data_IF_064002294203
#
_entry.id   IF_064002294203
#
_cell.length_a   1.000
_cell.length_b   1.000
_cell.length_c   1.000
_cell.angle_alpha   90.00
_cell.angle_beta   90.00
_cell.angle_gamma   90.00
#
_symmetry.space_group_name_H-M   'P 1'
#
loop_
_entity.id
_entity.type
_entity.pdbx_description
1 polymer ?
#
# COMPACT_ATOMS: atom_id res chain seq x y z
N UNK A 1 35.72 46.65 11.85
CA UNK A 1 34.93 46.86 12.82
C UNK A 1 34.12 45.72 13.47
N UNK A 2 34.08 45.80 14.82
CA UNK A 2 33.37 45.09 15.40
C UNK A 2 31.82 45.29 15.06
N UNK A 3 31.28 44.77 14.45
CA UNK A 3 29.75 44.51 14.32
C UNK A 3 28.91 44.43 15.48
N UNK A 4 28.34 45.09 15.86
CA UNK A 4 27.28 45.07 17.23
C UNK A 4 26.38 43.59 17.10
N UNK A 5 26.01 43.30 18.53
CA UNK A 5 24.77 41.85 18.20
C UNK A 5 23.61 42.59 17.55
N UNK A 6 23.02 43.52 17.84
CA UNK A 6 21.89 44.01 17.71
C UNK A 6 21.90 44.55 16.43
N UNK A 7 22.55 45.28 15.42
CA UNK A 7 23.07 45.19 13.93
C UNK A 7 22.68 43.83 13.59
N UNK A 8 23.83 42.99 13.61
CA UNK A 8 23.60 41.36 13.10
C UNK A 8 21.86 40.91 13.18
N UNK A 9 21.35 41.23 13.99
CA UNK A 9 19.75 40.79 14.07
C UNK A 9 18.95 41.63 13.34
N UNK A 10 19.13 43.05 13.41
CA UNK A 10 18.57 44.30 12.33
C UNK A 10 18.50 44.12 11.22
N UNK A 11 19.72 43.23 10.70
CA UNK A 11 20.33 42.99 9.13
C UNK A 11 19.32 41.65 8.83
N UNK A 12 19.50 40.35 10.07
CA UNK A 12 18.51 39.41 9.18
C UNK A 12 16.88 39.29 9.39
N UNK A 13 16.97 40.57 10.02
CA UNK A 13 15.10 40.69 10.06
C UNK A 13 14.59 41.58 8.86
N UNK A 14 15.46 42.23 8.07
CA UNK A 14 15.26 43.30 6.82
C UNK A 14 15.44 42.19 5.90
N UNK A 15 16.39 41.27 5.84
CA UNK A 15 16.70 40.58 4.78
C UNK A 15 15.88 39.28 4.86
N UNK A 16 15.42 38.08 6.26
CA UNK A 16 14.79 36.88 5.85
C UNK A 16 13.97 36.23 4.91
N UNK A 17 13.33 37.34 4.26
CA UNK A 17 12.32 37.12 3.20
C UNK A 17 12.61 37.50 1.25
N UNK A 18 13.71 37.74 1.55
CA UNK A 18 14.83 38.14 -0.05
C UNK A 18 15.13 36.76 -0.29
N UNK A 19 14.80 36.25 -1.61
CA UNK A 19 15.07 35.41 -2.33
C UNK A 19 17.19 36.04 -2.40
N UNK A 20 16.87 36.94 -3.12
CA UNK A 20 18.70 37.78 -2.81
C UNK A 20 19.31 38.30 -1.70
N UNK A 21 20.05 36.87 -1.04
CA UNK A 21 20.22 37.34 0.55
C UNK A 21 21.81 37.85 -0.05
N UNK A 22 22.09 38.98 0.59
CA UNK A 22 23.32 39.47 0.11
C UNK A 22 24.82 38.51 0.61
N UNK A 23 25.13 37.85 0.57
CA UNK A 23 26.53 36.88 1.20
C UNK A 23 27.49 37.72 1.33
N UNK A 24 27.93 38.66 0.27
CA UNK A 24 28.59 39.04 0.70
C UNK A 24 28.75 40.51 1.60
N UNK A 25 27.57 40.95 2.20
CA UNK A 25 27.52 41.52 3.49
C UNK A 25 28.74 41.14 4.52
N UNK A 26 29.27 42.34 4.85
CA UNK A 26 30.15 42.41 6.04
C UNK A 26 29.15 41.53 7.45
N UNK A 27 27.77 41.91 7.79
CA UNK A 27 27.29 41.40 8.57
C UNK A 27 27.04 39.49 8.71
N UNK A 28 27.06 39.62 6.52
CA UNK A 28 26.83 37.48 6.66
C UNK A 28 28.29 37.34 6.98
N UNK A 29 28.67 37.86 6.88
CA UNK A 29 30.64 37.18 7.22
C UNK A 29 30.75 37.36 8.70
N UNK A 30 30.33 37.97 9.25
CA UNK A 30 30.70 38.11 10.84
C UNK A 30 29.51 36.89 11.22
N UNK A 31 28.20 36.95 10.96
CA UNK A 31 27.20 36.01 11.51
C UNK A 31 28.11 34.30 11.19
N UNK A 32 28.84 34.12 9.85
CA UNK A 32 29.76 32.93 9.81
C UNK A 32 30.45 32.61 10.72
N UNK A 33 31.28 34.46 11.26
CA UNK A 33 32.53 33.73 11.90
C UNK A 33 32.47 33.64 13.36
N UNK A 34 31.19 34.53 13.82
CA UNK A 34 30.85 34.01 15.16
C UNK A 34 30.13 32.36 15.87
N UNK A 35 29.58 32.00 14.46
CA UNK A 35 28.86 30.52 14.01
C UNK A 35 29.91 29.83 13.65
N UNK A 36 31.27 29.93 13.43
CA UNK A 36 32.06 29.11 12.49
C UNK A 36 31.81 27.38 13.36
N UNK A 37 31.99 27.58 14.86
CA UNK A 37 32.01 26.24 15.91
C UNK A 37 31.14 25.28 15.10
N UNK A 38 30.09 25.40 14.51
CA UNK A 38 28.94 24.57 14.22
C UNK A 38 28.58 23.60 12.86
N UNK A 39 30.45 24.62 11.87
CA UNK A 39 30.22 23.73 10.52
C UNK A 39 31.45 22.36 11.09
N UNK A 40 32.12 22.54 12.03
CA UNK A 40 32.91 21.23 12.65
C UNK A 40 31.93 19.82 13.51
N UNK A 41 30.22 20.42 13.53
CA UNK A 41 29.55 19.20 14.10
C UNK A 41 28.50 18.93 13.33
N UNK A 42 28.29 20.43 12.44
CA UNK A 42 27.20 19.74 11.36
C UNK A 42 27.43 19.77 10.10
N UNK A 43 27.03 18.99 8.77
CA UNK A 43 27.34 18.99 7.52
C UNK A 43 26.72 19.68 6.66
N UNK A 44 25.61 20.66 7.49
CA UNK A 44 25.06 21.87 6.53
C UNK A 44 24.46 22.80 7.77
N UNK A 45 24.56 23.70 7.87
CA UNK A 45 24.54 24.54 8.86
C UNK A 45 23.29 25.66 8.39
N UNK A 46 22.27 25.83 8.31
CA UNK A 46 21.20 26.60 7.97
C UNK A 46 21.39 28.31 8.50
N UNK A 47 21.28 28.84 7.69
CA UNK A 47 21.62 30.49 8.10
C UNK A 47 20.70 30.84 9.37
N UNK A 48 19.12 30.75 9.39
CA UNK A 48 18.70 30.78 10.65
C UNK A 48 18.89 29.84 11.78
N UNK A 49 19.64 28.83 11.89
CA UNK A 49 20.43 28.39 13.19
C UNK A 49 21.44 29.14 13.67
N UNK A 50 22.13 29.74 12.93
CA UNK A 50 23.28 30.75 13.17
C UNK A 50 22.78 31.69 13.80
N UNK A 51 22.01 32.60 13.36
CA UNK A 51 21.01 33.35 13.61
C UNK A 51 20.77 33.42 15.22
N UNK A 52 19.93 31.95 15.34
CA UNK A 52 19.75 31.43 16.38
C UNK A 52 20.62 31.82 17.82
N UNK A 53 21.35 30.80 17.60
CA UNK A 53 22.54 31.29 18.74
C UNK A 53 22.88 32.60 18.53
N UNK A 54 22.94 33.83 17.87
CA UNK A 54 23.33 35.07 18.23
C UNK A 54 22.37 35.74 18.52
N UNK A 55 20.70 35.44 18.27
CA UNK A 55 19.71 35.86 18.97
C UNK A 55 19.76 35.56 20.80
N UNK A 56 20.07 33.71 20.82
CA UNK A 56 20.23 33.01 22.25
C UNK A 56 21.62 33.93 23.02
N UNK A 57 22.10 34.01 22.68
CA UNK A 57 24.03 34.38 23.07
C UNK A 57 24.68 33.73 23.87
N UNK A 58 24.25 32.66 22.81
CA UNK A 58 24.68 31.02 23.54
C UNK A 58 25.64 30.39 22.00
N UNK A 59 26.76 30.62 22.08
CA UNK A 59 27.67 29.85 21.19
C UNK A 59 28.44 28.56 21.27
N UNK A 60 27.41 27.65 22.27
CA UNK A 60 27.50 26.39 22.27
C UNK A 60 27.17 25.24 21.68
N UNK A 61 27.26 24.16 21.19
CA UNK A 61 26.60 23.25 20.77
C UNK A 61 25.93 22.90 21.99
N UNK A 62 24.60 22.60 20.95
CA UNK A 62 23.34 22.13 21.77
C UNK A 62 23.60 20.93 21.59
N UNK A 63 23.36 19.93 23.09
CA UNK A 63 23.69 18.86 23.47
C UNK A 63 22.41 18.15 23.99
N UNK A 64 22.16 17.20 23.57
CA UNK A 64 21.01 15.94 24.47
C UNK A 64 21.11 16.03 25.85
N UNK A 65 20.18 17.04 26.81
CA UNK A 65 20.17 16.58 28.14
C UNK A 65 20.33 14.71 29.15
N UNK A 66 19.85 13.95 27.95
CA UNK A 66 20.05 12.60 27.85
C UNK A 66 21.46 11.60 27.88
N UNK A 67 22.09 11.69 26.92
CA UNK A 67 23.07 11.33 26.33
C UNK A 67 24.35 12.30 25.48
N UNK A 68 24.34 13.14 25.38
CA UNK A 68 25.15 14.46 25.61
C UNK A 68 25.61 14.04 24.14
N UNK A 69 24.53 14.18 23.49
CA UNK A 69 25.03 13.63 21.40
C UNK A 69 24.58 15.20 21.15
N UNK A 70 25.42 15.73 20.09
CA UNK A 70 24.67 17.03 19.70
C UNK A 70 23.45 16.83 19.25
N UNK A 71 22.08 17.68 19.42
CA UNK A 71 20.94 17.81 18.85
C UNK A 71 20.97 18.68 17.60
N UNK A 72 19.72 17.68 16.97
CA UNK A 72 19.35 18.17 15.59
C UNK A 72 18.62 19.86 15.45
N UNK A 73 18.43 20.07 14.13
CA UNK A 73 18.19 21.44 13.99
C UNK A 73 16.85 20.95 13.29
N UNK A 74 15.29 21.83 14.12
CA UNK A 74 14.24 21.81 12.85
C UNK A 74 13.93 22.65 12.49
N UNK A 75 14.50 22.38 11.09
CA UNK A 75 14.02 24.06 9.86
C UNK A 75 12.95 24.35 9.95
N UNK A 76 11.89 23.48 10.37
CA UNK A 76 10.24 24.01 9.80
C UNK A 76 9.71 25.11 11.02
N UNK A 77 10.83 24.39 12.70
CA UNK A 77 10.49 25.31 13.92
C UNK A 77 11.26 26.26 13.82
N UNK A 78 12.41 26.43 13.38
CA UNK A 78 13.38 27.16 13.28
C UNK A 78 13.94 27.22 15.11
N UNK A 79 14.62 26.02 15.66
CA UNK A 79 14.61 25.61 17.00
C UNK A 79 15.47 24.70 16.81
N UNK A 80 16.40 23.78 18.06
CA UNK A 80 17.00 22.92 17.75
C UNK A 80 15.66 21.88 18.72
N UNK A 81 15.52 20.63 18.31
CA UNK A 81 14.95 19.92 18.97
C UNK A 81 15.22 19.43 20.38
N UNK A 82 14.53 19.38 21.11
CA UNK A 82 14.41 19.02 22.99
C UNK A 82 15.58 17.43 23.12
N UNK A 83 15.41 16.67 22.39
CA UNK A 83 16.44 15.81 22.20
C UNK A 83 17.18 15.07 20.97
N UNK A 84 18.21 14.41 20.81
CA UNK A 84 18.77 13.76 19.73
C UNK A 84 18.20 12.92 19.03
N UNK A 85 17.03 12.17 19.66
CA UNK A 85 16.45 10.82 19.21
C UNK A 85 14.90 10.51 19.87
N UNK A 86 13.90 9.66 19.37
CA UNK A 86 12.71 9.12 20.25
C UNK A 86 13.15 8.39 21.34
N UNK A 87 14.56 7.44 21.53
CA UNK A 87 14.56 6.73 22.75
C UNK A 87 15.27 8.13 23.68
N UNK A 88 16.05 8.93 23.37
CA UNK A 88 16.33 9.54 24.78
C UNK A 88 15.34 10.36 25.31
N UNK A 89 14.05 10.86 24.28
CA UNK A 89 12.68 11.32 25.00
C UNK A 89 12.06 10.83 25.47
N UNK A 90 12.25 8.98 25.47
CA UNK A 90 11.35 8.08 26.03
C UNK A 90 12.21 7.62 27.63
N UNK A 91 13.63 7.91 27.54
CA UNK A 91 13.70 7.46 28.72
C UNK A 91 13.81 9.19 29.94
N UNK A 92 13.44 10.26 29.42
CA UNK A 92 13.54 11.13 30.18
C UNK A 92 11.86 11.42 30.70
N UNK A 93 11.02 10.74 29.80
CA UNK A 93 9.78 10.90 30.29
C UNK A 93 9.01 10.02 30.67
N UNK A 94 10.11 9.03 31.59
CA UNK A 94 9.99 7.56 32.19
C UNK A 94 10.17 7.39 33.58
N UNK A 95 10.74 8.50 34.26
CA UNK A 95 10.68 8.71 35.80
C UNK A 95 9.39 8.22 36.29
N UNK A 96 9.22 7.01 36.96
CA UNK A 96 8.31 6.34 37.62
C UNK A 96 7.16 7.44 38.31
N UNK A 97 7.58 8.43 38.74
CA UNK A 97 6.89 9.34 39.89
C UNK A 97 5.80 10.63 38.93
N UNK A 98 6.98 10.90 37.49
CA UNK A 98 6.04 11.36 36.53
C UNK A 98 4.72 10.74 35.56
N UNK A 99 5.42 9.17 35.58
CA UNK A 99 3.99 8.60 35.08
C UNK A 99 3.07 8.45 35.79
N UNK A 100 3.37 8.25 37.05
CA UNK A 100 2.18 7.73 38.30
C UNK A 100 1.69 9.63 38.51
N UNK A 101 2.14 10.33 38.62
CA UNK A 101 1.42 11.85 38.53
C UNK A 101 0.14 11.86 37.14
N UNK A 102 1.16 11.66 36.06
CA UNK A 102 0.13 11.78 34.40
C UNK A 102 -1.04 10.62 34.67
N UNK A 103 -0.88 9.48 35.16
CA UNK A 103 -2.09 8.84 35.24
C UNK A 103 -3.15 8.84 36.39
N UNK A 104 -2.59 9.37 37.49
CA UNK A 104 -3.46 9.95 38.34
C UNK A 104 -4.19 10.79 37.91
N UNK A 105 -3.85 12.35 37.23
CA UNK A 105 -4.34 13.35 37.06
C UNK A 105 -5.37 12.89 35.38
N UNK A 106 -4.77 12.05 34.66
CA UNK A 106 -6.02 11.49 33.65
C UNK A 106 -6.98 10.39 33.69
N UNK A 107 -6.76 9.48 35.18
CA UNK A 107 -7.81 8.81 35.79
C UNK A 107 -9.20 10.04 37.03
N UNK A 108 -8.46 11.22 37.65
CA UNK A 108 -9.24 11.61 38.11
C UNK A 108 -9.84 12.88 36.98
N UNK A 109 -9.44 12.74 35.95
CA UNK A 109 -10.56 13.59 35.21
C UNK A 109 -11.03 13.24 34.08
N UNK A 110 -10.66 11.60 33.62
CA UNK A 110 -11.21 10.98 32.46
C UNK A 110 -11.61 9.52 32.66
N UNK A 111 -11.28 9.12 34.20
CA UNK A 111 -12.03 7.84 34.79
C UNK A 111 -11.49 6.85 34.46
N UNK A 112 -10.23 6.84 34.01
CA UNK A 112 -9.47 6.12 32.90
C UNK A 112 -7.80 6.69 32.90
N UNK A 113 -6.74 5.83 33.37
CA UNK A 113 -5.19 5.91 33.50
C UNK A 113 -4.90 6.05 32.58
N UNK A 114 -5.24 5.74 31.43
CA UNK A 114 -4.79 6.26 29.67
C UNK A 114 -5.95 7.10 28.83
N UNK A 115 -5.75 8.38 28.52
CA UNK A 115 -6.63 8.74 28.06
C UNK A 115 -7.33 8.50 26.72
N UNK A 116 -6.78 7.81 25.90
CA UNK A 116 -6.92 7.33 24.66
C UNK A 116 -7.91 5.93 24.55
N UNK A 117 -8.22 5.31 26.03
CA UNK A 117 -8.80 4.51 26.84
C UNK A 117 -10.75 5.22 27.09
N UNK A 118 -10.24 6.32 27.68
CA UNK A 118 -12.04 7.21 27.71
C UNK A 118 -12.63 7.17 26.71
N UNK A 119 -14.08 7.39 27.24
CA UNK A 119 -15.18 7.03 26.21
C UNK A 119 -14.91 9.03 25.51
N UNK A 120 -14.86 9.92 26.45
CA UNK A 120 -14.41 11.05 25.86
C UNK A 120 -13.60 10.83 24.78
N UNK A 121 -12.45 10.50 24.48
CA UNK A 121 -11.37 10.62 23.52
C UNK A 121 -12.17 9.46 22.51
N UNK A 122 -12.78 8.63 22.74
CA UNK A 122 -13.63 7.90 21.78
C UNK A 122 -14.37 8.44 20.48
N UNK A 123 -15.02 9.02 21.67
CA UNK A 123 -16.22 10.10 20.95
C UNK A 123 -15.64 11.43 19.99
N UNK A 124 -14.57 12.05 20.53
CA UNK A 124 -13.74 12.49 20.02
C UNK A 124 -12.88 12.42 18.87
N UNK A 125 -12.68 11.00 18.73
CA UNK A 125 -12.05 10.90 17.90
C UNK A 125 -12.76 10.65 16.25
N UNK A 126 -13.85 9.88 16.47
CA UNK A 126 -15.07 9.25 15.97
C UNK A 126 -15.82 10.50 15.52
N UNK A 127 -16.03 11.45 16.11
CA UNK A 127 -16.43 12.72 15.47
C UNK A 127 -15.58 13.61 14.54
N UNK A 128 -14.07 13.28 14.92
CA UNK A 128 -13.17 14.32 14.26
C UNK A 128 -13.07 13.43 13.13
N UNK A 129 -13.00 12.09 12.76
CA UNK A 129 -12.41 11.56 11.78
C UNK A 129 -13.92 11.27 10.93
N UNK A 130 -14.81 11.19 11.23
CA UNK A 130 -16.32 11.69 10.58
C UNK A 130 -16.34 13.04 9.78
N UNK A 131 -16.12 13.99 10.29
CA UNK A 131 -15.84 15.45 9.94
C UNK A 131 -14.30 16.07 9.07
N UNK A 132 -13.73 14.51 9.12
CA UNK A 132 -12.24 14.87 8.48
C UNK A 132 -12.79 13.79 6.63
N UNK A 133 -13.05 13.40 7.26
CA UNK A 133 -13.76 12.16 6.23
C UNK A 133 -14.89 12.91 5.11
N UNK A 134 -15.66 13.65 5.48
CA UNK A 134 -16.70 14.69 5.28
C UNK A 134 -16.48 15.77 4.44
N UNK A 135 -15.39 16.04 5.02
CA UNK A 135 -14.76 17.80 4.40
C UNK A 135 -13.70 17.33 3.29
N UNK A 136 -13.28 16.11 3.42
CA UNK A 136 -12.12 15.69 2.12
C UNK A 136 -13.17 15.05 1.12
N UNK A 137 -13.72 14.33 1.38
CA UNK A 137 -14.72 13.91 0.62
C UNK A 137 -15.45 15.43 -0.22
N UNK A 138 -15.91 15.85 0.46
CA UNK A 138 -16.31 17.48 -0.28
C UNK A 138 -14.82 17.80 -1.11
N UNK A 139 -13.93 17.94 -0.24
CA UNK A 139 -13.06 18.68 -1.52
C UNK A 139 -12.56 17.68 -2.45
N UNK A 140 -12.34 16.74 -2.34
CA UNK A 140 -11.98 15.88 -3.65
C UNK A 140 -13.75 15.72 -4.33
N UNK A 141 -14.68 15.42 -4.01
CA UNK A 141 -15.16 15.98 -4.94
C UNK A 141 -15.39 17.36 -6.01
N UNK A 142 -15.24 18.39 -5.14
CA UNK A 142 -14.93 19.63 -5.61
C UNK A 142 -13.93 19.58 -6.87
N UNK A 143 -12.99 19.13 -6.42
CA UNK A 143 -11.69 19.33 -7.31
C UNK A 143 -12.07 18.27 -8.76
N UNK A 144 -12.68 17.11 -8.17
CA UNK A 144 -12.94 16.24 -9.08
C UNK A 144 -14.16 16.51 -10.26
N UNK A 145 -15.30 17.07 -9.31
CA UNK A 145 -16.26 17.99 -10.86
C UNK A 145 -15.53 18.94 -11.91
N UNK A 146 -14.62 19.91 -11.25
CA UNK A 146 -14.35 20.92 -11.63
C UNK A 146 -12.68 19.86 -12.64
N UNK A 147 -12.69 18.85 -12.47
CA UNK A 147 -11.15 18.51 -13.53
C UNK A 147 -11.75 17.46 -14.25
N UNK A 148 -13.02 16.98 -14.25
CA UNK A 148 -13.56 15.17 -14.48
C UNK A 148 -14.34 15.18 -15.63
N UNK A 149 -14.60 16.07 -16.54
CA UNK A 149 -15.28 15.87 -17.56
C UNK A 149 -15.59 14.66 -18.32
N UNK A 150 -14.14 14.37 -18.50
CA UNK A 150 -13.89 13.16 -18.91
C UNK A 150 -13.92 11.91 -18.42
N UNK A 151 -13.97 11.56 -17.12
CA UNK A 151 -13.84 10.41 -16.34
C UNK A 151 -14.84 9.80 -16.44
N UNK A 152 -15.74 10.66 -16.75
CA UNK A 152 -17.21 9.51 -16.66
C UNK A 152 -17.31 8.54 -18.41
N UNK A 153 -16.88 9.45 -19.35
CA UNK A 153 -16.52 8.51 -20.56
C UNK A 153 -15.59 7.51 -20.64
N UNK A 154 -14.75 7.73 -19.57
CA UNK A 154 -13.45 6.46 -20.10
C UNK A 154 -13.97 5.59 -19.23
N UNK A 155 -15.24 5.43 -18.68
CA UNK A 155 -15.57 4.28 -17.38
C UNK A 155 -16.42 3.43 -17.79
N UNK A 156 -17.08 4.14 -18.55
CA UNK A 156 -18.31 3.40 -19.46
C UNK A 156 -17.64 2.96 -20.81
N UNK A 157 -16.52 3.67 -21.59
CA UNK A 157 -15.84 3.09 -22.65
C UNK A 157 -15.23 1.85 -22.16
N UNK A 158 -14.40 1.75 -21.34
CA UNK A 158 -13.59 0.34 -20.41
C UNK A 158 -14.58 -0.58 -20.23
N UNK A 159 -15.88 -0.20 -19.48
CA UNK A 159 -16.84 -1.20 -19.55
C UNK A 159 -17.30 -1.88 -20.85
N UNK A 160 -17.60 -0.79 -21.76
CA UNK A 160 -17.84 -1.40 -23.06
C UNK A 160 -16.71 -2.30 -23.71
N UNK A 161 -15.25 -1.86 -23.45
CA UNK A 161 -14.15 -2.78 -24.10
C UNK A 161 -14.33 -4.32 -23.46
N UNK A 162 -14.55 -4.51 -22.19
CA UNK A 162 -14.86 -5.42 -21.09
C UNK A 162 -15.47 -6.67 -22.34
N UNK A 163 -17.06 -6.14 -22.27
CA UNK A 163 -18.05 -6.35 -23.08
C UNK A 163 -17.39 -7.24 -24.31
N UNK A 164 -17.08 -6.37 -25.35
CA UNK A 164 -16.55 -6.65 -26.45
C UNK A 164 -15.56 -7.63 -26.54
N UNK A 165 -14.41 -7.86 -25.72
CA UNK A 165 -13.61 -8.47 -25.17
C UNK A 165 -14.22 -10.14 -24.97
N UNK A 166 -15.12 -9.60 -24.33
CA UNK A 166 -16.12 -11.34 -23.53
C UNK A 166 -17.11 -11.47 -25.02
N UNK A 167 -16.92 -10.74 -26.04
CA UNK A 167 -17.93 -11.35 -26.80
C UNK A 167 -17.25 -11.61 -28.51
N UNK A 168 -15.70 -11.60 -28.50
CA UNK A 168 -14.41 -12.10 -28.99
C UNK A 168 -14.59 -12.87 -28.65
N UNK A 169 -14.34 -13.66 -27.25
CA UNK A 169 -13.87 -15.12 -26.77
C UNK A 169 -15.05 -15.94 -26.60
N UNK A 170 -16.30 -15.72 -26.77
CA UNK A 170 -17.46 -16.62 -25.58
C UNK A 170 -18.70 -16.33 -26.98
N UNK A 171 -18.92 -17.70 -27.41
CA UNK A 171 -19.64 -17.71 -28.68
C UNK A 171 -21.74 -17.76 -28.03
N UNK A 172 -21.14 -18.33 -26.66
CA UNK A 172 -22.47 -18.28 -25.89
C UNK A 172 -23.42 -17.54 -25.45
N UNK A 173 -24.50 -17.73 -24.39
CA UNK A 173 -25.47 -16.49 -24.39
C UNK A 173 -24.57 -15.70 -22.89
N UNK A 174 -25.19 -14.46 -23.64
CA UNK A 174 -24.35 -13.08 -22.78
C UNK A 174 -25.52 -12.57 -22.27
N UNK A 175 -25.71 -11.93 -21.05
CA UNK A 175 -26.60 -11.14 -20.22
C UNK A 175 -26.02 -10.31 -19.58
N UNK A 176 -26.55 -8.72 -20.17
CA UNK A 176 -25.93 -7.57 -19.79
C UNK A 176 -26.50 -7.14 -18.54
N UNK A 177 -25.78 -6.23 -17.43
CA UNK A 177 -26.68 -5.50 -16.57
C UNK A 177 -28.10 -6.11 -15.84
N UNK A 178 -28.03 -7.71 -15.71
CA UNK A 178 -28.66 -8.43 -15.05
C UNK A 178 -29.09 -7.87 -14.06
N UNK A 179 -30.41 -7.81 -13.44
CA UNK A 179 -31.20 -8.26 -11.77
C UNK A 179 -31.47 -9.43 -11.76
N UNK A 180 -30.99 -10.55 -12.43
CA UNK A 180 -31.81 -11.58 -12.18
C UNK A 180 -31.92 -12.47 -11.08
N UNK A 181 -29.80 -12.35 -10.99
CA UNK A 181 -29.28 -13.33 -10.36
C UNK A 181 -29.16 -13.02 -8.49
N UNK A 182 -29.01 -11.24 -8.71
CA UNK A 182 -28.56 -10.90 -7.17
C UNK A 182 -29.27 -9.58 -6.69
N UNK A 183 -30.89 -9.50 -7.11
CA UNK A 183 -31.49 -8.53 -7.07
C UNK A 183 -31.60 -7.71 -5.51
N UNK A 184 -31.87 -7.14 -5.32
CA UNK A 184 -31.79 -5.56 -6.26
C UNK A 184 -30.10 -4.98 -6.71
N UNK A 185 -29.34 -5.63 -6.73
CA UNK A 185 -27.86 -5.56 -7.45
C UNK A 185 -27.77 -6.07 -8.42
N UNK A 186 -27.02 -5.42 -9.71
CA UNK A 186 -27.12 -6.00 -11.16
C UNK A 186 -25.44 -6.70 -11.52
N UNK A 187 -25.56 -7.63 -12.16
CA UNK A 187 -24.42 -8.08 -12.71
C UNK A 187 -23.81 -7.17 -13.86
N UNK A 188 -22.80 -6.43 -14.39
CA UNK A 188 -22.37 -6.01 -16.08
C UNK A 188 -22.45 -7.07 -17.26
N UNK A 189 -22.12 -8.25 -16.50
CA UNK A 189 -21.95 -9.32 -17.17
C UNK A 189 -21.98 -10.61 -17.26
N UNK A 190 -22.99 -11.58 -17.64
CA UNK A 190 -23.37 -13.13 -16.65
C UNK A 190 -23.37 -13.74 -18.01
N UNK A 191 -22.59 -14.79 -17.97
CA UNK A 191 -22.63 -15.85 -19.09
C UNK A 191 -23.06 -16.83 -18.37
N UNK A 192 -24.41 -17.48 -18.28
CA UNK A 192 -25.59 -18.43 -17.67
C UNK A 192 -24.68 -19.63 -17.99
N UNK A 193 -24.04 -20.39 -19.15
CA UNK A 193 -23.97 -21.62 -19.63
C UNK A 193 -22.53 -21.74 -18.85
N UNK A 194 -22.09 -20.89 -18.16
CA UNK A 194 -20.59 -21.34 -17.46
C UNK A 194 -20.98 -20.75 -16.13
N UNK A 195 -22.43 -20.43 -15.35
CA UNK A 195 -22.58 -19.97 -14.30
C UNK A 195 -21.45 -18.41 -13.45
N UNK A 196 -20.96 -17.73 -14.54
CA UNK A 196 -19.84 -16.74 -14.21
C UNK A 196 -20.31 -15.51 -14.82
N UNK A 197 -20.10 -14.56 -13.98
CA UNK A 197 -20.19 -13.25 -13.90
C UNK A 197 -19.01 -12.65 -14.02
N UNK A 198 -19.16 -11.48 -14.55
CA UNK A 198 -18.11 -10.09 -14.25
C UNK A 198 -18.68 -8.75 -13.85
N UNK A 199 -17.64 -8.45 -13.37
CA UNK A 199 -18.07 -6.80 -12.82
C UNK A 199 -17.21 -5.93 -13.18
N UNK A 200 -17.10 -4.83 -13.68
CA UNK A 200 -16.56 -3.78 -14.13
C UNK A 200 -16.21 -2.71 -12.92
N UNK A 201 -15.19 -2.71 -12.22
CA UNK A 201 -15.01 -1.65 -10.76
C UNK A 201 -14.14 -0.65 -11.41
N UNK A 202 -14.96 0.23 -11.91
CA UNK A 202 -14.30 2.03 -11.78
C UNK A 202 -13.77 2.93 -10.75
N UNK A 203 -12.76 2.51 -10.46
CA UNK A 203 -11.68 2.48 -9.31
C UNK A 203 -12.59 4.37 -8.43
N UNK A 204 -13.04 4.96 -9.19
CA UNK A 204 -13.58 6.27 -8.35
C UNK A 204 -14.94 6.39 -7.96
N UNK A 205 -16.14 5.39 -8.20
CA UNK A 205 -17.52 5.10 -8.08
C UNK A 205 -16.90 4.11 -6.85
N UNK A 206 -16.15 3.27 -7.33
CA UNK A 206 -16.06 2.02 -6.23
C UNK A 206 -14.83 1.94 -5.05
N UNK A 207 -14.78 3.53 -4.83
CA UNK A 207 -13.95 4.02 -3.64
C UNK A 207 -14.70 4.09 -2.57
N UNK A 208 -14.06 4.17 -1.18
CA UNK A 208 -14.71 4.80 0.04
C UNK A 208 -15.61 5.76 0.13
N UNK A 209 -15.62 6.68 -0.98
CA UNK A 209 -15.75 8.38 -1.12
C UNK A 209 -18.04 7.53 -1.32
N UNK A 210 -17.91 6.52 -1.78
CA UNK A 210 -19.64 5.82 -2.19
C UNK A 210 -19.84 4.52 -2.09
N UNK A 211 -19.16 3.65 -1.95
CA UNK A 211 -19.06 2.27 -1.46
C UNK A 211 -18.93 2.07 -0.01
N UNK A 212 -19.74 1.20 0.62
CA UNK A 212 -18.82 0.89 2.30
C UNK A 212 -17.76 -0.27 1.99
N UNK A 213 -17.22 -0.40 3.15
CA UNK A 213 -15.80 -1.13 3.05
C UNK A 213 -16.03 -2.24 2.29
N UNK A 214 -17.37 -3.65 2.39
CA UNK A 214 -17.85 -4.98 2.48
C UNK A 214 -18.52 -4.79 1.25
N UNK A 215 -18.66 -3.95 0.24
CA UNK A 215 -19.58 -3.80 -0.48
C UNK A 215 -19.28 -4.64 -2.17
N UNK A 216 -17.99 -5.45 -2.08
CA UNK A 216 -17.59 -6.00 -3.21
C UNK A 216 -17.56 -7.54 -2.83
N UNK A 217 -17.23 -7.58 -1.50
CA UNK A 217 -17.20 -9.05 -0.55
C UNK A 217 -18.46 -9.29 -0.43
N UNK A 218 -19.69 -8.75 -0.20
CA UNK A 218 -21.17 -8.98 -0.27
C UNK A 218 -22.05 -9.42 -1.53
N UNK A 219 -21.68 -8.79 -2.62
CA UNK A 219 -22.02 -8.91 -3.83
C UNK A 219 -21.21 -10.53 -4.29
N UNK A 220 -19.83 -10.67 -3.89
CA UNK A 220 -19.15 -11.84 -4.32
C UNK A 220 -20.03 -12.90 -3.45
N UNK A 221 -20.09 -12.86 -1.93
CA UNK A 221 -21.03 -14.01 -1.57
C UNK A 221 -22.21 -14.17 -1.85
N UNK A 222 -23.34 -13.18 -2.06
CA UNK A 222 -24.27 -13.48 -2.85
C UNK A 222 -24.12 -14.27 -4.33
N UNK A 223 -23.45 -13.45 -4.96
CA UNK A 223 -23.17 -14.57 -6.11
C UNK A 223 -22.89 -16.00 -5.60
N UNK A 224 -22.11 -16.09 -5.22
CA UNK A 224 -21.47 -17.35 -4.63
C UNK A 224 -22.25 -18.46 -4.26
N UNK A 225 -24.05 -17.38 -3.05
CA UNK A 225 -24.71 -18.18 -2.58
C UNK A 225 -25.81 -18.55 -4.00
N UNK A 226 -25.80 -18.36 -5.19
CA UNK A 226 -26.33 -18.41 -5.62
C UNK A 226 -25.69 -19.67 -7.09
N UNK A 227 -24.68 -19.80 -6.52
CA UNK A 227 -23.75 -20.90 -7.33
C UNK A 227 -22.82 -20.29 -8.93
N UNK A 228 -23.13 -18.80 -8.80
CA UNK A 228 -22.26 -18.01 -9.35
C UNK A 228 -21.16 -17.40 -9.43
N UNK A 229 -19.66 -17.96 -10.00
CA UNK A 229 -18.76 -17.12 -9.51
C UNK A 229 -18.89 -15.78 -10.44
N UNK A 230 -17.90 -14.65 -9.32
CA UNK A 230 -17.79 -13.57 -10.02
C UNK A 230 -16.27 -13.56 -10.09
N UNK A 231 -16.19 -12.39 -11.29
CA UNK A 231 -14.67 -11.90 -11.27
C UNK A 231 -15.06 -10.55 -11.17
N UNK A 232 -14.04 -9.39 -10.59
CA UNK A 232 -14.35 -8.75 -10.34
C UNK A 232 -13.15 -7.85 -11.04
N UNK A 233 -13.39 -7.06 -12.29
CA UNK A 233 -12.23 -6.24 -13.04
C UNK A 233 -12.38 -4.79 -12.79
N UNK A 234 -10.80 -4.68 -12.21
CA UNK A 234 -10.86 -3.16 -11.35
C UNK A 234 -10.24 -2.34 -12.80
N UNK A 235 -10.50 -1.19 -12.85
CA UNK A 235 -9.82 -0.53 -13.88
C UNK A 235 -8.30 -0.28 -14.25
N UNK A 236 -8.11 -0.16 -13.05
CA UNK A 236 -6.26 -0.40 -13.56
C UNK A 236 -5.66 -2.04 -13.37
N UNK A 237 -6.39 -3.00 -13.40
CA UNK A 237 -6.23 -4.02 -13.79
C UNK A 237 -6.98 -4.25 -15.17
N UNK A 238 -7.68 -3.57 -15.64
CA UNK A 238 -7.89 -3.68 -17.12
C UNK A 238 -6.63 -2.52 -18.09
N UNK A 239 -6.69 -1.83 -17.43
CA UNK A 239 -6.27 -0.56 -18.61
C UNK A 239 -4.39 -0.43 -18.18
N UNK A 240 -3.96 -0.99 -17.23
CA UNK A 240 -2.63 -1.21 -16.90
C UNK A 240 -2.31 -2.84 -16.88
N UNK A 241 -2.90 -3.78 -16.54
CA UNK A 241 -2.02 -5.10 -17.29
C UNK A 241 -3.22 -5.85 -17.74
N UNK A 242 -3.83 -5.25 -18.63
CA UNK A 242 -4.85 -5.97 -19.67
C UNK A 242 -4.35 -7.17 -20.46
N UNK A 243 -3.50 -7.86 -20.69
CA UNK A 243 -2.58 -8.67 -21.51
C UNK A 243 -3.02 -10.08 -20.24
N UNK A 244 -2.73 -9.67 -18.78
CA UNK A 244 -2.69 -10.67 -17.81
C UNK A 244 -4.31 -10.66 -18.04
N UNK A 245 -5.25 -9.53 -17.33
CA UNK A 245 -6.45 -10.01 -17.15
C UNK A 245 -7.80 -10.75 -18.31
N UNK A 246 -7.14 -10.42 -19.45
CA UNK A 246 -7.52 -10.70 -20.90
C UNK A 246 -7.48 -12.25 -20.61
N UNK A 247 -6.28 -12.89 -19.94
CA UNK A 247 -5.31 -13.96 -20.44
C UNK A 247 -6.40 -14.94 -18.67
N UNK A 248 -6.61 -14.33 -17.50
CA UNK A 248 -7.18 -14.87 -17.00
C UNK A 248 -8.52 -14.82 -17.06
N UNK A 249 -9.42 -14.08 -17.65
CA UNK A 249 -10.99 -14.17 -18.05
C UNK A 249 -11.01 -15.29 -19.43
N UNK A 250 -10.16 -15.57 -20.44
CA UNK A 250 -9.91 -16.54 -21.22
C UNK A 250 -9.56 -17.61 -20.43
N UNK A 251 -8.79 -18.04 -19.68
CA UNK A 251 -8.63 -19.13 -18.91
C UNK A 251 -10.16 -19.35 -17.82
N UNK A 252 -10.96 -18.50 -17.33
CA UNK A 252 -11.94 -18.73 -16.71
C UNK A 252 -13.40 -19.34 -17.83
N UNK A 253 -13.51 -19.15 -19.36
CA UNK A 253 -14.00 -19.27 -20.27
C UNK A 253 -13.60 -20.37 -20.70
N UNK A 254 -12.80 -20.81 -21.09
CA UNK A 254 -12.14 -21.73 -21.88
C UNK A 254 -10.82 -22.20 -21.16
N UNK A 255 -11.33 -23.06 -20.42
CA UNK A 255 -9.75 -23.45 -19.42
C UNK A 255 -9.20 -24.37 -20.12
N UNK A 256 -9.77 -25.24 -21.35
CA UNK A 256 -9.31 -26.13 -21.91
C UNK A 256 -8.18 -25.77 -23.44
N UNK A 257 -9.03 -24.68 -23.69
CA UNK A 257 -8.30 -23.75 -25.04
C UNK A 257 -6.75 -23.35 -25.28
N UNK A 258 -6.15 -23.78 -24.57
CA UNK A 258 -4.52 -23.36 -23.90
C UNK A 258 -3.51 -23.94 -24.59
N UNK A 259 -2.51 -23.88 -25.11
CA UNK A 259 -0.98 -24.31 -25.11
C UNK A 259 -0.59 -25.37 -24.07
N UNK A 260 -1.17 -26.51 -23.34
CA UNK A 260 0.05 -27.01 -22.75
C UNK A 260 1.11 -28.01 -22.80
N UNK A 261 1.94 -27.49 -21.56
CA UNK A 261 3.36 -28.22 -21.35
C UNK A 261 3.29 -29.03 -19.84
N UNK A 262 3.75 -30.05 -20.09
CA UNK A 262 3.65 -30.91 -18.99
C UNK A 262 5.05 -30.53 -18.00
N UNK A 263 4.87 -30.45 -16.78
CA UNK A 263 5.61 -29.79 -15.86
C UNK A 263 7.11 -30.51 -15.31
N UNK A 264 6.72 -32.10 -15.87
CA UNK A 264 8.05 -33.14 -15.55
C UNK A 264 8.31 -32.84 -16.84
N UNK A 265 8.50 -32.13 -18.25
CA UNK A 265 9.13 -31.97 -19.08
C UNK A 265 10.08 -30.81 -18.99
N UNK A 266 9.91 -29.88 -17.92
CA UNK A 266 10.60 -28.63 -17.58
C UNK A 266 12.15 -29.08 -16.40
N UNK A 267 13.09 -27.95 -16.56
CA UNK A 267 14.07 -27.89 -15.51
C UNK A 267 13.52 -27.16 -14.41
N UNK A 268 14.23 -27.52 -12.98
CA UNK A 268 13.94 -26.63 -11.72
C UNK A 268 15.34 -25.68 -11.67
N UNK A 269 14.76 -24.85 -11.86
CA UNK A 269 15.64 -23.36 -11.25
C UNK A 269 15.51 -22.59 -10.34
N UNK A 270 16.36 -22.19 -9.21
CA UNK A 270 16.52 -21.27 -8.56
C UNK A 270 16.56 -19.90 -9.08
N UNK A 271 15.90 -19.05 -8.79
CA UNK A 271 15.68 -17.89 -9.61
C UNK A 271 16.47 -16.30 -8.50
N UNK A 272 16.96 -15.67 -8.79
CA UNK A 272 17.27 -14.69 -8.61
C UNK A 272 16.07 -13.30 -8.07
N UNK A 273 16.05 -12.38 -7.39
CA UNK A 273 15.08 -11.14 -7.47
C UNK A 273 14.58 -10.46 -8.51
N UNK A 274 15.42 -10.04 -9.94
CA UNK A 274 15.65 -9.72 -10.92
C UNK A 274 15.02 -10.71 -11.37
N UNK A 275 15.53 -11.43 -12.18
CA UNK A 275 14.32 -12.57 -13.08
C UNK A 275 13.13 -13.14 -12.18
N UNK A 276 12.96 -12.84 -11.24
CA UNK A 276 11.45 -13.51 -10.61
C UNK A 276 10.65 -12.25 -10.95
N UNK A 277 11.41 -10.97 -10.20
CA UNK A 277 10.07 -9.71 -10.55
C UNK A 277 10.09 -9.60 -11.89
N UNK A 278 11.00 -9.63 -13.06
CA UNK A 278 10.33 -9.39 -14.15
C UNK A 278 9.25 -10.40 -14.96
N UNK A 279 9.26 -11.69 -14.10
CA UNK A 279 8.55 -12.84 -14.37
C UNK A 279 6.90 -11.84 -14.48
N UNK A 280 6.89 -12.03 -13.11
CA UNK A 280 6.36 -11.51 -12.16
C UNK A 280 5.13 -10.18 -13.28
N UNK A 281 6.12 -9.40 -13.02
CA UNK A 281 5.65 -7.83 -13.59
C UNK A 281 4.73 -8.65 -15.04
N UNK A 282 5.08 -9.00 -16.04
CA UNK A 282 4.46 -9.81 -17.00
C UNK A 282 3.40 -10.95 -16.59
N UNK A 283 3.24 -11.39 -16.19
CA UNK A 283 2.84 -12.53 -15.87
C UNK A 283 1.87 -12.65 -14.43
N UNK A 284 1.67 -11.91 -13.86
CA UNK A 284 1.14 -12.00 -12.40
C UNK A 284 0.20 -10.79 -11.95
N UNK A 285 -0.88 -10.06 -11.82
CA UNK A 285 -1.98 -9.51 -11.65
C UNK A 285 -0.93 -8.83 -10.83
N UNK A 286 -0.65 -9.06 -9.30
CA UNK A 286 -0.17 -7.93 -8.86
C UNK A 286 1.36 -7.77 -8.55
N UNK A 287 1.86 -8.17 -9.92
CA UNK A 287 3.50 -7.94 -10.16
C UNK A 287 4.34 -8.23 -9.07
N UNK A 288 5.34 -7.73 -8.71
CA UNK A 288 6.70 -7.72 -8.31
C UNK A 288 6.42 -8.17 -6.80
N UNK A 289 7.70 -8.76 -5.96
CA UNK A 289 7.56 -8.93 -4.93
C UNK A 289 8.23 -7.95 -4.49
N UNK A 290 8.38 -7.18 -2.89
CA UNK A 290 8.83 -5.99 -2.46
C UNK A 290 9.89 -6.48 -1.58
N UNK A 291 9.90 -7.59 -0.91
CA UNK A 291 10.73 -8.72 -0.14
C UNK A 291 11.23 -9.42 -0.86
N UNK A 292 12.79 -10.03 0.05
CA UNK A 292 13.48 -10.86 -0.43
C UNK A 292 12.70 -12.16 -0.40
N UNK A 293 13.04 -12.91 -1.06
CA UNK A 293 11.76 -13.92 -1.57
C UNK A 293 12.81 -15.75 -1.85
N UNK A 294 12.71 -16.59 -1.65
CA UNK A 294 13.26 -17.92 -2.33
C UNK A 294 12.41 -17.93 -3.52
N UNK A 295 12.58 -18.08 -4.45
CA UNK A 295 12.22 -18.17 -5.65
C UNK A 295 12.79 -19.54 -6.61
N UNK A 296 11.44 -20.53 -6.74
CA UNK A 296 11.85 -21.54 -8.01
C UNK A 296 11.02 -20.86 -9.52
N UNK A 297 11.54 -21.41 -10.27
CA UNK A 297 11.01 -21.30 -11.85
C UNK A 297 11.26 -22.70 -12.34
N UNK A 298 10.40 -23.12 -13.10
CA UNK A 298 9.90 -24.36 -13.94
C UNK A 298 10.36 -23.57 -15.41
N UNK A 299 11.57 -24.26 -16.17
CA UNK A 299 12.23 -23.94 -17.36
C UNK A 299 11.85 -24.90 -18.47
N UNK A 300 11.73 -24.49 -19.93
CA UNK A 300 10.99 -25.58 -20.67
C UNK A 300 11.85 -24.81 -22.42
N UNK A 301 12.41 -25.60 -23.02
CA UNK A 301 13.08 -25.01 -23.80
C UNK A 301 13.81 -23.30 -23.43
N UNK A 302 14.49 -23.40 -22.79
CA UNK A 302 15.40 -22.42 -22.24
C UNK A 302 14.58 -20.94 -21.33
N UNK A 303 12.76 -21.17 -21.72
CA UNK A 303 12.00 -20.24 -21.26
C UNK A 303 11.35 -21.00 -19.87
N UNK A 304 11.87 -19.42 -18.91
CA UNK A 304 10.51 -19.79 -17.90
C UNK A 304 9.17 -19.61 -18.33
N UNK A 305 8.80 -20.80 -17.76
CA UNK A 305 6.92 -21.03 -18.05
C UNK A 305 6.37 -21.29 -16.76
N UNK A 306 6.77 -20.88 -15.72
CA UNK A 306 6.04 -21.34 -14.24
C UNK A 306 6.95 -20.81 -13.45
N UNK A 307 6.78 -20.10 -12.04
CA UNK A 307 6.87 -19.85 -10.95
C UNK A 307 6.43 -20.27 -9.55
N UNK A 308 7.33 -20.23 -8.67
CA UNK A 308 6.42 -19.95 -6.82
C UNK A 308 7.67 -19.69 -6.01
N UNK A 309 7.17 -18.39 -5.79
CA UNK A 309 8.19 -17.50 -4.81
C UNK A 309 7.76 -17.91 -3.09
N UNK A 310 8.57 -17.72 -2.04
CA UNK A 310 8.15 -17.94 -1.32
C UNK A 310 8.82 -16.72 0.28
N UNK A 311 8.47 -16.79 1.24
CA UNK A 311 9.21 -15.50 1.99
C UNK A 311 8.62 -16.25 3.50
N UNK A 312 9.48 -16.60 4.04
CA UNK A 312 10.19 -17.38 5.77
C UNK A 312 8.98 -16.03 6.94
N UNK A 313 8.29 -16.37 7.25
CA UNK A 313 7.83 -15.52 8.33
C UNK A 313 7.66 -16.40 9.65
N UNK A 314 8.41 -15.87 10.35
CA UNK A 314 8.48 -17.03 11.76
C UNK A 314 8.67 -18.47 11.55
N UNK A 315 8.17 -19.44 12.03
CA UNK A 315 8.35 -20.93 12.30
C UNK A 315 7.66 -21.20 10.46
N UNK A 316 7.01 -20.51 10.28
CA UNK A 316 6.30 -21.00 8.98
C UNK A 316 6.87 -20.54 7.39
N UNK A 317 6.63 -20.58 6.27
CA UNK A 317 7.19 -20.02 5.15
C UNK A 317 5.35 -19.67 4.22
N UNK A 318 5.41 -18.27 3.85
CA UNK A 318 4.35 -17.74 3.12
C UNK A 318 4.71 -18.22 1.44
N UNK A 319 3.97 -18.41 0.69
CA UNK A 319 3.66 -18.87 -0.68
C UNK A 319 3.19 -17.30 -1.38
N UNK A 320 4.27 -16.39 -1.64
CA UNK A 320 3.59 -15.07 -2.10
C UNK A 320 3.02 -15.02 -2.87
N UNK A 321 3.76 -15.60 -3.99
CA UNK A 321 3.61 -15.81 -5.58
C UNK A 321 3.31 -17.20 -6.14
N UNK A 322 2.95 -17.13 -7.08
CA UNK A 322 2.56 -18.53 -7.89
C UNK A 322 1.90 -17.62 -9.09
N UNK A 323 2.85 -18.21 -10.42
CA UNK A 323 2.62 -17.76 -11.79
C UNK A 323 2.86 -18.42 -12.76
N UNK A 324 2.01 -18.38 -13.88
CA UNK A 324 2.26 -19.65 -15.31
C UNK A 324 2.35 -17.93 -16.33
N UNK A 325 2.94 -18.72 -17.35
CA UNK A 325 3.54 -17.44 -18.43
C UNK A 325 1.62 -17.67 -19.44
N UNK A 326 1.64 -16.16 -19.32
CA UNK A 326 0.52 -15.31 -20.66
C UNK A 326 0.54 -17.10 -21.20
N UNK A 327 -1.00 -17.38 -21.83
CA UNK A 327 -0.85 -18.09 -23.03
C UNK A 327 -0.77 -19.47 -22.76
N UNK A 328 -0.03 -20.35 -21.64
CA UNK A 328 0.55 -21.64 -21.72
C UNK A 328 -0.52 -22.14 -20.06
N UNK A 329 -0.44 -23.27 -20.27
CA UNK A 329 -1.03 -24.12 -19.41
C UNK A 329 0.42 -25.44 -19.09
N UNK A 330 0.89 -24.98 -17.60
CA UNK A 330 2.10 -25.83 -17.23
C UNK A 330 1.37 -26.86 -16.03
N UNK A 331 1.11 -27.93 -16.91
CA UNK A 331 0.43 -29.42 -16.12
C UNK A 331 1.11 -29.62 -14.93
N UNK A 332 0.74 -29.92 -13.97
CA UNK A 332 1.66 -29.91 -12.58
C UNK A 332 2.33 -29.24 -11.86
N UNK A 333 2.45 -28.02 -12.75
CA UNK A 333 3.63 -27.34 -12.34
C UNK A 333 3.65 -26.60 -10.87
N UNK A 334 2.30 -26.64 -10.04
CA UNK A 334 1.99 -26.04 -8.56
C UNK A 334 2.50 -26.91 -7.56
N UNK A 335 1.98 -28.28 -7.80
CA UNK A 335 2.40 -29.51 -7.51
C UNK A 335 4.12 -29.51 -7.64
N UNK A 336 4.96 -29.58 -8.33
CA UNK A 336 6.24 -29.49 -8.50
C UNK A 336 6.87 -28.63 -8.00
N UNK A 337 6.71 -27.37 -8.04
CA UNK A 337 7.24 -26.14 -7.85
C UNK A 337 7.48 -26.53 -6.08
N UNK A 338 5.58 -26.69 -5.67
CA UNK A 338 5.87 -26.98 -3.80
C UNK A 338 6.55 -28.02 -3.19
N UNK A 339 6.37 -29.28 -3.87
CA UNK A 339 7.20 -30.19 -3.51
C UNK A 339 8.39 -30.45 -3.90
N UNK A 340 8.90 -29.46 -4.46
CA UNK A 340 11.02 -28.76 -4.61
C UNK A 340 10.91 -28.22 -3.39
N UNK A 341 10.25 -26.94 -3.33
CA UNK A 341 10.34 -26.28 -2.19
C UNK A 341 9.99 -26.91 -1.02
N UNK A 342 9.10 -27.86 -0.67
CA UNK A 342 9.43 -28.49 1.35
C UNK A 342 10.83 -29.41 0.95
N UNK A 343 10.96 -30.26 0.14
CA UNK A 343 12.31 -31.23 0.22
C UNK A 343 13.53 -29.97 0.41
N UNK A 344 13.75 -28.92 -0.36
CA UNK A 344 14.56 -28.04 -0.20
C UNK A 344 14.82 -27.32 1.39
N UNK A 345 13.45 -27.28 2.07
CA UNK A 345 13.34 -26.42 3.20
C UNK A 345 12.84 -27.20 4.08
N UNK A 346 12.18 -28.14 4.24
CA UNK A 346 11.54 -28.68 5.27
C UNK A 346 10.74 -27.87 6.46
N UNK A 347 9.81 -27.31 5.57
CA UNK A 347 8.85 -26.45 6.48
C UNK A 347 8.14 -27.24 7.27
N UNK A 348 7.28 -26.50 8.54
CA UNK A 348 6.17 -27.01 8.95
C UNK A 348 5.55 -26.58 8.67
N UNK A 349 5.06 -25.90 7.99
CA UNK A 349 3.90 -25.26 7.18
C UNK A 349 4.03 -24.15 6.19
N UNK A 350 3.40 -24.24 5.38
CA UNK A 350 3.26 -23.16 4.47
C UNK A 350 1.72 -22.67 4.25
N UNK A 351 1.41 -21.40 4.41
CA UNK A 351 0.76 -20.64 4.22
C UNK A 351 0.18 -19.92 3.09
N UNK A 352 -0.29 -19.53 2.65
CA UNK A 352 -0.88 -18.70 1.36
C UNK A 352 -2.57 -18.15 0.93
N UNK A 353 -2.77 -17.19 0.35
CA UNK A 353 -3.81 -16.85 -0.20
C UNK A 353 -4.15 -16.11 -1.42
N UNK A 354 -5.58 -16.73 -1.66
CA UNK A 354 -6.01 -16.78 -2.87
C UNK A 354 -7.23 -15.39 -2.48
N UNK A 355 -7.05 -13.97 -3.36
CA UNK A 355 -7.75 -12.85 -3.86
C UNK A 355 -8.98 -13.36 -4.12
N UNK A 356 -10.05 -13.22 -3.09
CA UNK A 356 -11.76 -14.03 -3.94
C UNK A 356 -12.31 -12.69 -4.65
N UNK A 357 -11.80 -11.40 -5.10
CA UNK A 357 -12.26 -10.82 -6.28
C UNK A 357 -11.77 -11.25 -7.68
N UNK A 358 -11.16 -12.52 -7.62
CA UNK A 358 -10.58 -13.07 -8.99
C UNK A 358 -10.52 -14.52 -8.90
N UNK A 359 -9.80 -14.95 -7.67
CA UNK A 359 -9.65 -16.71 -7.76
C UNK A 359 -10.48 -17.42 -6.91
N UNK A 360 -10.76 -18.47 -6.87
CA UNK A 360 -10.99 -19.23 -6.49
C UNK A 360 -10.31 -20.21 -5.24
N UNK A 361 -9.29 -20.45 -5.35
CA UNK A 361 -8.59 -20.91 -4.61
C UNK A 361 -8.32 -22.47 -4.70
N UNK A 362 -9.28 -23.19 -5.97
CA UNK A 362 -8.39 -24.43 -5.82
C UNK A 362 -7.67 -25.18 -6.12
N UNK A 363 -6.40 -24.29 -7.13
CA UNK A 363 -5.45 -24.93 -7.14
C UNK A 363 -4.69 -25.37 -5.59
N UNK A 364 -5.17 -24.54 -4.38
CA UNK A 364 -4.55 -25.28 -3.50
C UNK A 364 -5.19 -25.56 -3.03
N UNK A 365 -6.34 -25.94 -3.17
CA UNK A 365 -7.47 -27.49 -2.14
C UNK A 365 -6.84 -28.46 -2.82
N UNK A 366 -6.65 -28.49 -4.24
CA UNK A 366 -5.94 -30.04 -4.84
C UNK A 366 -4.77 -30.29 -4.49
N UNK A 367 -3.93 -28.78 -4.46
CA UNK A 367 -2.52 -29.42 -3.66
C UNK A 367 -2.62 -29.88 -1.93
N UNK A 368 -3.72 -30.11 -1.55
CA UNK A 368 -3.92 -30.38 -0.09
C UNK A 368 -3.52 -29.38 1.02
N UNK A 369 -4.41 -28.02 0.53
CA UNK A 369 -4.05 -26.75 1.65
C UNK A 369 -5.39 -26.93 2.11
N UNK A 370 -5.69 -26.67 3.21
CA UNK A 370 -6.99 -26.44 3.63
C UNK A 370 -7.36 -24.95 4.39
N UNK A 371 -8.82 -24.42 3.67
CA UNK A 371 -8.79 -22.97 3.80
C UNK A 371 -9.27 -23.21 5.64
N UNK A 372 -8.87 -21.79 5.96
CA UNK A 372 -9.29 -22.36 7.61
C UNK A 372 -9.65 -20.68 7.96
N UNK A 373 -9.87 -19.73 6.54
CA UNK A 373 -10.54 -18.18 7.23
C UNK A 373 -10.63 -17.81 6.29
N UNK A 374 -11.38 -16.81 5.99
CA UNK A 374 -11.69 -15.26 5.09
C UNK A 374 -11.35 -14.50 5.96
N UNK A 375 -10.41 -13.50 5.05
CA UNK A 375 -10.01 -12.48 6.05
C UNK A 375 -11.02 -11.29 5.06
N UNK A 376 -11.31 -10.48 7.04
CA UNK A 376 -12.16 -9.14 6.08
C UNK A 376 -11.23 -8.41 4.28
N UNK A 377 -12.21 -7.66 3.76
CA UNK A 377 -11.45 -6.66 2.85
C UNK A 377 -10.37 -6.28 3.06
N UNK A 378 -9.44 -6.02 2.19
CA UNK A 378 -8.02 -5.16 2.45
C UNK A 378 -8.49 -3.64 1.36
N UNK A 379 -7.80 -3.04 1.78
CA UNK A 379 -8.00 -1.71 1.35
C UNK A 379 -6.62 -1.61 0.30
N UNK A 380 -6.43 -0.81 -0.92
CA UNK A 380 -5.54 0.30 -1.80
C UNK A 380 -6.08 1.27 -1.44
N UNK A 381 -4.81 2.28 -1.51
CA UNK A 381 -5.37 3.65 -1.89
C UNK A 381 -5.54 3.99 -3.50
N UNK A 382 -6.81 4.74 -3.93
CA UNK A 382 -6.91 5.40 -4.86
C UNK A 382 -6.08 6.38 -5.07
N UNK A 383 -4.98 6.19 -6.07
CA UNK A 383 -4.29 7.28 -7.27
C UNK A 383 -5.14 8.21 -8.09
N UNK A 384 -6.04 9.48 -7.12
CA UNK A 384 -6.62 9.97 -8.52
C UNK A 384 -6.22 10.36 -9.80
N UNK A 385 -5.17 10.78 -9.53
CA UNK A 385 -4.64 11.42 -10.93
C UNK A 385 -3.84 10.41 -11.65
N UNK A 386 -3.39 9.24 -11.37
CA UNK A 386 -2.90 8.30 -12.24
C UNK A 386 -3.87 6.84 -12.77
N UNK A 387 -5.11 6.96 -12.02
CA UNK A 387 -6.45 5.94 -12.15
C UNK A 387 -5.96 4.48 -11.75
N UNK A 388 -5.13 4.63 -10.42
CA UNK A 388 -4.60 2.99 -10.16
C UNK A 388 -4.37 3.08 -8.57
N UNK A 389 -4.80 2.05 -8.34
CA UNK A 389 -4.57 1.71 -6.76
C UNK A 389 -3.02 1.14 -6.05
N UNK A 390 -2.88 2.18 -5.39
CA UNK A 390 -1.72 2.01 -4.87
C UNK A 390 -1.76 1.42 -3.71
N UNK A 391 -0.53 0.12 -3.53
CA UNK A 391 -0.56 -0.51 -1.79
C UNK A 391 -0.12 0.44 -1.01
N UNK A 392 -0.57 -0.36 0.55
CA UNK A 392 0.42 0.88 1.35
C UNK A 392 1.45 0.44 1.45
N UNK A 393 2.53 -0.49 1.20
CA UNK A 393 3.55 -0.40 1.46
C UNK A 393 4.23 0.37 0.04
N UNK A 394 3.82 0.64 -0.71
CA UNK A 394 4.47 1.50 -2.14
C UNK A 394 4.03 2.94 -1.48
N UNK A 395 3.13 3.68 -0.75
CA UNK A 395 2.88 5.18 -0.01
C UNK A 395 4.00 5.37 0.78
N UNK A 396 4.46 3.77 2.02
CA UNK A 396 5.64 3.76 2.73
C UNK A 396 6.59 3.80 2.22
N UNK A 397 6.85 3.33 1.36
CA UNK A 397 8.44 3.45 0.51
C UNK A 397 8.52 5.69 -0.42
N UNK A 398 7.45 5.28 -0.68
CA UNK A 398 7.35 6.85 -1.09
C UNK A 398 8.08 8.18 -0.54
N UNK A 399 7.96 8.01 0.91
CA UNK A 399 8.72 8.87 1.44
C UNK A 399 7.54 9.90 1.98
N UNK A 400 6.66 10.25 1.73
CA UNK A 400 5.47 11.22 2.21
C UNK A 400 4.85 10.78 3.22
N UNK A 401 5.69 10.44 4.25
CA UNK A 401 5.34 10.36 5.81
C UNK A 401 3.64 10.10 6.01
N UNK A 402 3.47 9.42 5.26
CA UNK A 402 2.17 8.45 5.52
C UNK A 402 1.62 8.28 6.81
N UNK A 403 0.92 9.12 7.83
CA UNK A 403 0.64 8.62 8.68
C UNK A 403 -0.65 8.20 9.23
N UNK A 404 -1.58 6.97 9.39
CA UNK A 404 -2.85 6.60 9.49
C UNK A 404 -3.56 7.40 9.68
N UNK A 405 -3.36 8.69 10.62
CA UNK A 405 -4.48 9.70 10.90
C UNK A 405 -4.78 11.11 9.85
N UNK A 406 -4.13 10.97 8.78
CA UNK A 406 -3.87 11.71 7.60
C UNK A 406 -3.87 11.51 6.12
N UNK A 407 -4.81 10.41 6.07
CA UNK A 407 -5.27 9.78 4.72
C UNK A 407 -5.45 10.84 3.85
N UNK A 408 -5.00 10.93 2.73
CA UNK A 408 -5.85 12.19 1.90
C UNK A 408 -6.57 11.05 0.89
N UNK A 409 -6.61 9.51 0.43
CA UNK A 409 -6.75 9.20 -0.62
C UNK A 409 -7.77 8.63 -0.65
N UNK A 410 -8.92 8.11 -1.35
CA UNK A 410 -9.98 7.19 -0.89
C UNK A 410 -9.35 5.86 -1.21
N UNK A 411 -10.44 5.16 -0.04
CA UNK A 411 -9.77 3.64 -0.36
C UNK A 411 -10.42 2.66 -1.46
N UNK A 412 -10.15 2.08 -2.05
CA UNK A 412 -10.68 0.90 -2.80
C UNK A 412 -10.68 -0.63 -2.39
N UNK A 413 -11.54 -1.28 -1.49
CA UNK A 413 -11.97 -2.43 -0.98
C UNK A 413 -11.79 -3.54 -1.74
N UNK A 414 -10.95 -4.70 -1.34
CA UNK A 414 -11.07 -5.76 -2.27
C UNK A 414 -12.71 -6.97 -1.83
N UNK A 415 -12.34 -8.14 -2.00
CA UNK A 415 -13.53 -9.59 -1.86
C UNK A 415 -13.09 -10.19 -0.38
N UNK A 416 -11.72 -9.59 -0.09
CA UNK A 416 -10.76 -10.14 1.22
C UNK A 416 -10.28 -11.33 0.47
N UNK A 417 -9.58 -12.41 1.17
CA UNK A 417 -8.53 -12.87 0.97
C UNK A 417 -9.06 -14.45 1.50
N UNK A 418 -8.99 -15.24 0.97
CA UNK A 418 -9.14 -16.87 1.59
C UNK A 418 -7.52 -17.12 2.05
N UNK A 419 -7.70 -17.32 3.29
CA UNK A 419 -6.14 -18.09 4.13
C UNK A 419 -6.22 -19.57 3.66
N UNK A 420 -4.63 -20.10 3.44
CA UNK A 420 -4.84 -21.69 3.08
C UNK A 420 -3.68 -21.80 4.22
N UNK A 421 -3.89 -22.98 4.69
CA UNK A 421 -2.53 -23.69 5.19
C UNK A 421 -2.42 -25.17 5.09
N UNK A 422 -1.05 -25.33 4.71
CA UNK A 422 -0.79 -27.20 4.18
C UNK A 422 0.11 -27.18 5.98
N UNK A 423 0.11 -28.00 6.31
CA UNK A 423 0.87 -28.57 7.45
C UNK A 423 1.68 -29.51 6.92
N UNK A 424 2.79 -30.10 7.32
CA UNK A 424 3.45 -31.20 6.76
C UNK A 424 4.21 -31.76 7.61
#
# INVERSE_FOLDING_TARGET
MNVDRQSLLDFYERHKYRRDFDREAEHYNEVLRLTAFLDDVYHSVPFAQRIWHIKQDDFSIQLCPVCSTPIGWDTRHRRYARFCSSRCWSVQVKTEDEQQKRKQKTLERFGTEEYGLSEEYRTKMEASAETRRQKQNERLRHSYLDGCANYENTSTDAQQQLVDFIRSVYDGRIEENTKAIISPQELDVYLPDLNLALEYNGLWFHSSLFLPDNYHKDKTDRCRGKGVRLIHVFEDDWTCRRAIMEDILRTAIHPRHRQSIYARRCSIETLDMETTNDFLETNHLQGRVLTQTVSYGLVFDSTLVALASFVRYRDSYVLQRYSVRLGLTVLGAFSRLLSHFIRQHSPRKVVTYSDRSVFTGDIYHRAGFQRVRTNRPQFTFLDVQHHRRLPKQVLRRLGNGYRRQDDPFPRVYNCGLDVWELNL
#
